data_IF_275786602611
#
_entry.id   IF_275786602611
#
_cell.length_a   1.000
_cell.length_b   1.000
_cell.length_c   1.000
_cell.angle_alpha   90.00
_cell.angle_beta   90.00
_cell.angle_gamma   90.00
#
_symmetry.space_group_name_H-M   'P 1'
#
loop_
_entity.id
_entity.type
_entity.pdbx_description
1 polymer ?
#
# COMPACT_ATOMS: atom_id res chain seq x y z
N UNK A 1 10.87 -1.57 -22.88
CA UNK A 1 11.81 -0.53 -22.22
C UNK A 1 11.71 0.73 -22.28
N UNK A 2 11.32 1.52 -23.41
CA UNK A 2 10.79 2.81 -23.34
C UNK A 2 10.05 3.14 -22.15
N UNK A 3 9.37 2.61 -21.32
CA UNK A 3 8.06 3.50 -20.48
C UNK A 3 8.74 3.23 -19.18
N UNK A 4 10.12 2.36 -19.08
CA UNK A 4 10.85 1.98 -17.69
C UNK A 4 11.57 3.57 -17.42
N UNK A 5 11.73 4.27 -18.54
CA UNK A 5 12.51 5.86 -18.25
C UNK A 5 11.31 6.57 -18.01
N UNK A 6 10.22 6.58 -18.61
CA UNK A 6 9.48 6.97 -17.91
C UNK A 6 8.81 7.34 -16.63
N UNK A 7 8.84 6.06 -15.89
CA UNK A 7 8.41 5.35 -14.37
C UNK A 7 9.06 5.80 -13.36
N UNK A 8 10.98 5.80 -14.39
CA UNK A 8 12.26 6.39 -13.70
C UNK A 8 11.80 7.81 -13.04
N UNK A 9 11.50 8.52 -14.45
CA UNK A 9 11.36 10.00 -14.44
C UNK A 9 10.71 10.25 -13.64
N UNK A 10 9.28 9.86 -13.85
CA UNK A 10 8.28 10.24 -13.03
C UNK A 10 8.63 10.17 -11.32
N UNK A 11 9.06 8.92 -10.83
CA UNK A 11 9.59 8.72 -9.33
C UNK A 11 10.52 9.77 -8.70
N UNK A 12 11.38 10.36 -10.32
CA UNK A 12 12.32 11.25 -9.66
C UNK A 12 11.85 12.81 -9.41
N UNK A 13 10.60 13.11 -10.76
CA UNK A 13 9.86 14.08 -10.77
C UNK A 13 9.58 14.15 -9.16
N UNK A 14 8.41 13.06 -8.43
CA UNK A 14 7.85 13.40 -7.42
C UNK A 14 8.67 13.21 -6.09
N UNK A 15 9.84 12.99 -6.14
CA UNK A 15 10.71 13.17 -5.11
C UNK A 15 11.81 14.34 -4.87
N UNK A 16 11.81 15.27 -6.25
CA UNK A 16 12.29 16.25 -6.76
C UNK A 16 11.16 17.39 -6.12
N UNK A 17 10.08 17.24 -6.49
CA UNK A 17 8.94 18.79 -5.99
C UNK A 17 8.98 18.79 -4.67
N UNK A 18 8.66 17.51 -3.55
CA UNK A 18 8.70 17.96 -2.06
C UNK A 18 10.16 18.76 -1.70
N UNK A 19 11.10 18.03 -2.37
CA UNK A 19 12.51 18.34 -1.86
C UNK A 19 13.02 19.67 -2.64
N UNK A 20 12.33 20.18 -3.00
CA UNK A 20 12.57 21.93 -3.31
C UNK A 20 11.67 22.84 -2.75
N UNK A 21 10.55 22.05 -2.56
CA UNK A 21 9.36 22.88 -1.45
C UNK A 21 9.76 22.86 -0.23
N UNK A 22 10.16 21.79 0.42
CA UNK A 22 10.00 22.05 1.89
C UNK A 22 11.45 22.27 2.42
N UNK A 23 12.50 22.31 1.13
CA UNK A 23 13.92 23.05 1.64
C UNK A 23 14.45 21.76 2.47
N UNK A 24 15.34 21.20 1.57
CA UNK A 24 15.88 20.16 2.21
C UNK A 24 17.13 19.93 3.24
N UNK A 25 16.01 19.68 4.56
CA UNK A 25 17.08 19.61 5.84
C UNK A 25 17.82 18.26 5.49
N UNK A 26 19.24 17.48 5.78
CA UNK A 26 19.98 16.48 5.78
C UNK A 26 19.71 16.22 7.56
N UNK A 27 19.26 14.77 7.25
CA UNK A 27 18.93 14.34 8.86
C UNK A 27 20.00 14.15 9.76
N UNK A 28 19.51 14.62 10.94
CA UNK A 28 20.93 14.27 11.92
C UNK A 28 21.13 12.52 12.12
N UNK A 29 22.04 12.78 12.46
CA UNK A 29 22.61 11.26 13.11
C UNK A 29 21.23 10.72 14.04
N UNK A 30 20.86 11.47 14.79
CA UNK A 30 19.87 10.92 15.91
C UNK A 30 18.45 9.92 15.11
N UNK A 31 18.01 10.86 13.88
CA UNK A 31 17.23 10.74 12.78
C UNK A 31 17.33 9.25 11.72
N UNK A 32 18.62 8.23 11.73
CA UNK A 32 18.81 7.40 11.19
C UNK A 32 18.35 6.51 11.43
N UNK A 33 18.40 5.74 12.48
CA UNK A 33 17.35 4.50 13.33
C UNK A 33 16.56 4.66 12.39
N UNK A 34 15.64 5.64 12.73
CA UNK A 34 13.63 5.94 12.73
C UNK A 34 14.15 5.62 10.76
N UNK A 35 14.77 6.23 10.01
CA UNK A 35 15.01 6.36 8.45
C UNK A 35 15.37 4.80 7.89
N UNK A 36 16.32 4.48 8.65
CA UNK A 36 16.43 2.97 8.60
C UNK A 36 15.39 1.56 8.88
N UNK A 37 14.64 1.90 9.79
CA UNK A 37 13.64 1.58 10.65
C UNK A 37 12.27 1.31 9.10
N UNK A 38 12.02 2.48 8.75
CA UNK A 38 11.33 2.86 7.64
C UNK A 38 11.42 2.52 6.25
N UNK A 39 13.19 1.89 5.83
CA UNK A 39 13.32 1.46 5.11
C UNK A 39 13.11 0.35 4.91
N UNK A 40 13.23 -0.48 6.18
CA UNK A 40 13.42 -1.92 6.36
C UNK A 40 12.18 -2.61 6.85
N UNK A 41 11.77 -2.18 7.28
CA UNK A 41 9.99 -2.40 7.81
C UNK A 41 8.62 -2.22 7.10
N UNK A 42 8.23 -0.59 6.72
CA UNK A 42 7.09 -0.86 6.29
C UNK A 42 7.34 -0.95 4.15
N UNK A 43 9.08 -0.74 4.06
CA UNK A 43 9.44 -0.59 2.53
C UNK A 43 8.91 -1.93 2.43
N UNK A 44 10.46 -2.65 2.72
CA UNK A 44 11.14 -4.18 2.61
C UNK A 44 9.82 -5.21 3.18
N UNK A 45 9.36 -5.12 4.08
CA UNK A 45 8.76 -6.25 4.51
C UNK A 45 7.45 -6.27 3.96
N UNK A 46 7.09 -4.84 4.27
CA UNK A 46 5.62 -4.43 3.11
C UNK A 46 5.37 -4.75 1.98
N UNK A 47 6.69 -4.48 1.30
CA UNK A 47 6.37 -4.85 -0.47
C UNK A 47 6.68 -6.43 -0.40
N UNK A 48 7.55 -7.26 0.27
CA UNK A 48 7.69 -8.38 0.46
C UNK A 48 6.34 -9.32 1.10
N UNK A 49 5.57 -9.20 1.69
CA UNK A 49 4.79 -9.43 2.23
C UNK A 49 2.94 -9.33 1.07
N UNK A 50 3.05 -8.03 0.66
CA UNK A 50 2.33 -7.65 -1.01
C UNK A 50 2.89 -8.53 -2.13
N UNK A 51 3.81 -9.05 -2.23
CA UNK A 51 4.14 -9.78 -3.24
C UNK A 51 4.12 -11.14 -3.21
N UNK A 52 4.15 -11.50 -1.48
CA UNK A 52 3.88 -13.06 -1.64
C UNK A 52 2.12 -13.35 -1.39
N UNK A 53 1.44 -12.51 -1.16
CA UNK A 53 0.45 -11.99 -1.38
C UNK A 53 -0.55 -12.32 -2.41
N UNK A 54 -0.12 -11.97 -3.67
CA UNK A 54 0.13 -11.78 -4.97
C UNK A 54 -0.04 -13.22 -5.74
N UNK A 55 1.16 -13.60 -4.70
CA UNK A 55 1.22 -15.07 -5.17
C UNK A 55 0.18 -16.36 -4.60
N UNK A 56 -0.88 -15.38 -4.13
CA UNK A 56 -1.70 -16.93 -3.44
C UNK A 56 -3.09 -15.80 -3.48
N UNK A 57 -3.37 -15.07 -3.53
CA UNK A 57 -4.62 -14.31 -3.67
C UNK A 57 -4.88 -13.22 -4.83
N UNK A 58 -5.51 -13.10 -5.93
CA UNK A 58 -6.26 -11.94 -6.53
C UNK A 58 -5.80 -10.69 -6.56
N UNK A 59 -4.93 -9.76 -8.20
CA UNK A 59 -4.33 -8.34 -6.97
C UNK A 59 -5.58 -7.49 -6.47
N UNK A 60 -6.72 -8.12 -7.31
CA UNK A 60 -7.90 -6.69 -6.62
C UNK A 60 -8.06 -7.34 -4.99
N UNK A 61 -8.45 -8.27 -4.65
CA UNK A 61 -8.28 -8.94 -3.02
C UNK A 61 -7.25 -8.08 -1.95
N UNK A 62 -5.90 -8.83 -3.09
CA UNK A 62 -4.74 -8.12 -1.95
C UNK A 62 -4.59 -6.56 -1.75
N UNK A 63 -5.27 -5.77 -3.08
CA UNK A 63 -5.17 -4.43 -2.87
C UNK A 63 -6.32 -3.94 -2.09
N UNK A 64 -7.62 -4.48 -2.06
CA UNK A 64 -8.54 -4.27 -1.07
C UNK A 64 -8.04 -4.69 0.58
N UNK A 65 -7.57 -5.41 1.13
CA UNK A 65 -6.88 -5.89 1.88
C UNK A 65 -5.59 -4.89 2.44
N UNK A 66 -5.06 -4.46 1.52
CA UNK A 66 -3.97 -3.49 1.88
C UNK A 66 -4.46 -2.42 2.14
N UNK A 67 -5.90 -1.69 1.53
CA UNK A 67 -6.15 -0.65 1.73
C UNK A 67 -7.03 -0.49 3.69
N UNK A 68 -7.13 -1.72 3.93
CA UNK A 68 -6.86 -2.10 5.52
C UNK A 68 -5.80 -1.38 6.73
N UNK A 69 -4.59 -0.60 6.06
CA UNK A 69 -3.59 -0.19 6.48
C UNK A 69 -4.26 1.10 7.41
N UNK A 70 -4.49 2.05 6.93
CA UNK A 70 -4.85 3.04 8.27
C UNK A 70 -5.89 2.45 8.69
N UNK A 71 -6.82 1.93 9.18
CA UNK A 71 -7.14 1.13 10.38
C UNK A 71 -6.16 0.48 11.54
N UNK A 72 -5.06 -0.23 10.67
CA UNK A 72 -3.98 -0.78 11.50
C UNK A 72 -3.20 -0.03 11.89
N UNK A 73 -2.79 1.34 11.36
CA UNK A 73 -2.01 2.43 11.64
C UNK A 73 -2.50 3.29 12.48
N UNK A 74 -3.90 3.64 12.73
CA UNK A 74 -4.69 4.23 13.77
C UNK A 74 -4.93 3.54 15.00
N UNK A 75 -5.06 1.95 14.59
CA UNK A 75 -4.95 0.96 16.19
C UNK A 75 -3.44 1.15 16.63
N UNK A 76 -2.42 1.14 16.19
CA UNK A 76 -1.25 1.36 16.25
C UNK A 76 -1.06 2.78 17.07
N UNK A 77 -1.39 3.46 16.51
CA UNK A 77 -1.57 4.97 17.11
C UNK A 77 -1.86 5.16 18.25
N UNK A 78 -3.04 4.61 18.53
CA UNK A 78 -3.60 4.21 19.79
C UNK A 78 -3.46 3.48 21.31
N UNK A 79 -2.64 2.56 20.22
CA UNK A 79 -1.59 1.71 21.20
C UNK A 79 -0.39 2.15 21.77
N UNK A 80 0.50 2.88 21.19
CA UNK A 80 2.08 3.15 21.45
C UNK A 80 1.69 4.68 21.83
N UNK A 81 0.89 5.55 21.21
CA UNK A 81 0.99 6.88 21.12
C UNK A 81 -0.28 7.30 22.34
N UNK A 82 -1.11 6.57 22.62
CA UNK A 82 -2.56 6.73 23.24
C UNK A 82 -3.49 7.69 22.12
N UNK A 83 -3.25 7.90 21.47
CA UNK A 83 -3.94 8.41 19.83
C UNK A 83 -5.36 8.56 19.91
N UNK A 84 -6.33 8.29 20.33
CA UNK A 84 -7.79 7.90 19.52
C UNK A 84 -8.13 8.77 18.46
N UNK A 85 -8.55 7.94 17.39
CA UNK A 85 -9.62 8.45 16.45
C UNK A 85 -10.48 8.96 16.87
N UNK A 86 -11.33 10.20 15.97
CA UNK A 86 -12.27 10.93 16.16
C UNK A 86 -13.19 10.37 16.07
N UNK A 87 -14.78 10.89 16.53
CA UNK A 87 -15.79 10.17 15.77
C UNK A 87 -15.93 9.70 14.27
N UNK A 88 -15.23 10.86 13.48
CA UNK A 88 -15.67 10.58 12.00
C UNK A 88 -14.40 9.49 11.33
N UNK A 89 -13.77 9.49 12.01
CA UNK A 89 -12.36 8.34 12.06
C UNK A 89 -12.68 6.88 12.57
N UNK A 90 -13.86 6.77 13.35
CA UNK A 90 -13.96 5.64 13.81
C UNK A 90 -15.00 5.06 12.70
N UNK A 91 -16.25 6.03 12.12
CA UNK A 91 -16.99 5.63 10.98
C UNK A 91 -15.93 5.45 9.72
N UNK A 92 -14.95 5.76 9.75
CA UNK A 92 -14.03 5.54 8.36
C UNK A 92 -13.19 4.13 8.54
N UNK A 93 -13.02 3.61 10.00
CA UNK A 93 -12.35 3.02 9.96
C UNK A 93 -12.95 1.68 10.48
N UNK A 94 -14.61 1.65 10.16
CA UNK A 94 -15.64 0.71 10.27
C UNK A 94 -16.23 0.50 8.75
N UNK A 95 -16.00 1.04 7.71
CA UNK A 95 -15.78 1.55 6.41
C UNK A 95 -15.07 0.57 5.82
N UNK A 96 -13.52 0.95 6.22
CA UNK A 96 -12.47 -0.09 5.74
C UNK A 96 -12.58 -1.38 6.19
N UNK A 97 -12.96 -1.97 7.48
CA UNK A 97 -13.13 -2.76 7.64
C UNK A 97 -14.51 -4.08 7.07
N UNK A 98 -15.48 -3.19 6.78
CA UNK A 98 -16.32 -4.35 6.57
C UNK A 98 -16.02 -4.08 4.74
N UNK A 99 -15.16 -3.12 4.40
CA UNK A 99 -14.86 -3.43 2.61
C UNK A 99 -13.62 -4.49 2.57
N UNK A 100 -13.13 -4.97 3.14
CA UNK A 100 -12.47 -5.60 3.36
C UNK A 100 -12.98 -7.25 3.73
N UNK A 101 -13.95 -6.97 4.33
CA UNK A 101 -14.62 -7.97 5.04
C UNK A 101 -15.12 -8.87 3.48
N UNK A 102 -16.11 -7.63 3.11
CA UNK A 102 -16.95 -8.20 1.95
C UNK A 102 -15.92 -8.67 0.94
N UNK A 103 -15.31 -8.02 0.72
CA UNK A 103 -14.09 -8.50 -0.62
C UNK A 103 -13.71 -9.47 0.14
N UNK A 104 -12.94 -10.10 1.27
CA UNK A 104 -12.49 -11.27 1.85
C UNK A 104 -13.18 -12.92 1.71
N UNK A 105 -14.92 -12.20 1.67
CA UNK A 105 -14.97 -13.72 1.13
C UNK A 105 -15.50 -14.43 -0.27
N UNK A 106 -15.22 -16.02 0.72
CA UNK A 106 -14.74 -17.02 -0.96
C UNK A 106 -15.82 -16.51 -1.67
N UNK A 107 -15.87 -16.23 -2.90
CA UNK A 107 -16.08 -15.85 -4.34
C UNK A 107 -16.49 -17.26 -4.58
N UNK A 108 -18.19 -17.46 -4.41
CA UNK A 108 -19.60 -18.40 -4.80
C UNK A 108 -19.24 -19.04 -6.62
N UNK A 109 -18.76 -17.40 -6.89
CA UNK A 109 -18.92 -17.87 -8.70
C UNK A 109 -17.24 -18.25 -9.21
N UNK A 110 -16.99 -19.65 -9.21
CA UNK A 110 -16.43 -20.28 -10.21
C UNK A 110 -16.60 -19.40 -11.43
N UNK A 111 -16.19 -18.82 -11.92
CA UNK A 111 -16.28 -18.32 -13.39
C UNK A 111 -14.96 -18.37 -13.96
N UNK A 112 -13.80 -18.86 -14.19
CA UNK A 112 -12.69 -18.44 -15.05
C UNK A 112 -12.77 -17.89 -15.98
N UNK A 113 -12.15 -16.66 -15.92
CA UNK A 113 -11.95 -15.74 -16.76
C UNK A 113 -11.11 -15.85 -17.82
N UNK A 114 -11.25 -17.04 -18.84
CA UNK A 114 -10.58 -17.24 -20.13
C UNK A 114 -10.35 -15.97 -20.47
N UNK A 115 -8.97 -15.18 -20.49
CA UNK A 115 -8.04 -14.41 -21.03
C UNK A 115 -8.12 -14.78 -22.75
N UNK A 116 -8.86 -14.85 -23.69
CA UNK A 116 -8.58 -15.69 -24.87
C UNK A 116 -7.44 -14.42 -25.11
N UNK A 117 -6.48 -15.47 -25.65
CA UNK A 117 -5.30 -14.94 -26.57
C UNK A 117 -5.66 -13.86 -27.56
N UNK A 118 -5.37 -12.65 -27.34
CA UNK A 118 -5.24 -11.83 -28.89
C UNK A 118 -4.36 -11.84 -29.53
N UNK A 119 -4.65 -12.91 -30.78
CA UNK A 119 -3.44 -13.52 -31.37
C UNK A 119 -4.19 -14.93 -32.95
N UNK A 120 -5.17 -14.96 -32.73
CA UNK A 120 -5.57 -15.64 -34.01
C UNK A 120 -6.48 -15.42 -34.48
N UNK A 121 -7.15 -14.36 -35.13
CA UNK A 121 -7.62 -13.70 -36.41
C UNK A 121 -5.83 -13.52 -37.33
N UNK A 122 -6.14 -14.57 -38.48
CA UNK A 122 -5.81 -14.40 -39.63
C UNK A 122 -3.99 -14.06 -40.36
#
# INVERSE_FOLDING_TARGET
>A
MENFWLFLAYGLVMLAVPYFWSGARIPSANALPSLLSLGVIPSFCGFYCTILALQHIEAYKTQVIESSEPFFSALFAAMFFGEWLTDSGMCASLAIILGALITSMPDRRGVPIQVRPIGERE
#
